data_IF_118889471376
#
_entry.id   IF_118889471376
#
_cell.length_a   1.000
_cell.length_b   1.000
_cell.length_c   1.000
_cell.angle_alpha   90.00
_cell.angle_beta   90.00
_cell.angle_gamma   90.00
#
_symmetry.space_group_name_H-M   'P 1'
#
loop_
_entity.id
_entity.type
_entity.pdbx_description
1 polymer ?
#
# COMPACT_ATOMS: atom_id res chain seq x y z
N UNK A 1 -0.89 16.55 -19.83
CA UNK A 1 -0.97 15.07 -19.10
C UNK A 1 -0.52 14.93 -17.64
N UNK A 2 -1.63 14.70 -16.92
CA UNK A 2 -1.05 14.27 -15.42
C UNK A 2 -0.14 13.20 -15.25
N UNK A 3 0.88 12.79 -14.66
CA UNK A 3 1.39 12.11 -13.94
C UNK A 3 0.24 10.76 -13.56
N UNK A 4 0.02 9.65 -13.85
CA UNK A 4 -0.71 8.76 -13.41
C UNK A 4 -0.70 8.41 -12.08
N UNK A 5 -1.41 8.65 -11.10
CA UNK A 5 -1.40 8.22 -9.83
C UNK A 5 -0.49 7.26 -9.68
N UNK A 6 0.10 6.87 -8.54
CA UNK A 6 0.94 6.06 -8.20
C UNK A 6 0.59 4.83 -7.75
N UNK A 7 -0.64 4.57 -7.54
CA UNK A 7 -1.54 3.81 -7.20
C UNK A 7 -2.30 3.39 -8.70
N UNK A 8 -2.33 3.66 -9.51
CA UNK A 8 -3.01 3.36 -10.87
C UNK A 8 -1.74 2.47 -11.43
N UNK A 9 -0.68 3.51 -11.18
CA UNK A 9 0.47 2.65 -11.96
C UNK A 9 1.06 1.14 -10.99
N UNK A 10 0.48 1.05 -9.95
CA UNK A 10 0.94 -0.19 -9.14
C UNK A 10 -0.35 -1.17 -9.42
N UNK A 11 -1.41 -0.94 -9.76
CA UNK A 11 -2.97 -1.75 -10.12
C UNK A 11 -2.27 -1.80 -11.55
N UNK A 12 -2.19 -0.99 -12.16
CA UNK A 12 -1.86 -1.21 -13.64
C UNK A 12 -0.45 -2.64 -14.10
N UNK A 13 0.27 -2.35 -12.98
CA UNK A 13 1.64 -3.47 -13.01
C UNK A 13 1.06 -4.71 -12.36
N UNK A 14 0.38 -5.20 -11.43
CA UNK A 14 -0.35 -6.33 -10.89
C UNK A 14 -0.95 -6.48 -12.23
N UNK A 15 -1.73 -6.19 -12.57
CA UNK A 15 -3.09 -6.63 -13.48
C UNK A 15 -1.93 -6.98 -15.00
N UNK A 16 -0.80 -6.72 -15.58
CA UNK A 16 -0.31 -6.79 -16.62
C UNK A 16 0.69 -7.88 -16.25
N UNK A 17 1.39 -8.04 -14.76
CA UNK A 17 2.01 -9.32 -14.21
C UNK A 17 1.08 -10.41 -14.74
N UNK A 18 -0.05 -10.76 -14.06
CA UNK A 18 -1.57 -11.54 -14.05
C UNK A 18 -1.46 -11.71 -15.90
N UNK A 19 -1.71 -10.67 -16.69
CA UNK A 19 -1.96 -11.10 -17.84
C UNK A 19 -0.78 -11.38 -18.49
N UNK A 20 0.28 -11.01 -18.02
CA UNK A 20 1.41 -11.58 -19.08
C UNK A 20 1.65 -12.84 -18.67
N UNK A 21 1.55 -13.59 -17.76
CA UNK A 21 1.58 -14.61 -17.49
C UNK A 21 0.34 -16.16 -17.57
N UNK A 22 -1.08 -15.83 -17.45
CA UNK A 22 -2.12 -15.84 -18.32
C UNK A 22 -1.62 -16.97 -19.93
N UNK A 23 -1.05 -15.56 -20.44
CA UNK A 23 -0.81 -15.88 -22.14
C UNK A 23 0.64 -16.34 -22.25
N UNK A 24 1.09 -17.01 -21.01
CA UNK A 24 2.13 -17.62 -21.34
C UNK A 24 3.40 -17.34 -21.30
N UNK A 25 3.61 -16.16 -21.15
CA UNK A 25 4.68 -14.85 -20.64
C UNK A 25 5.39 -14.65 -19.38
N UNK A 26 6.36 -14.14 -19.15
CA UNK A 26 7.06 -14.24 -17.68
C UNK A 26 6.25 -12.79 -17.31
N UNK A 27 5.88 -12.96 -16.32
CA UNK A 27 5.33 -11.37 -15.23
C UNK A 27 6.40 -10.71 -15.66
N UNK A 28 5.93 -9.22 -15.90
CA UNK A 28 6.58 -8.03 -16.15
C UNK A 28 6.97 -7.06 -14.54
N UNK A 29 7.79 -7.84 -14.28
CA UNK A 29 8.74 -8.06 -12.46
C UNK A 29 10.30 -8.18 -12.82
N UNK A 30 10.65 -7.53 -11.90
CA UNK A 30 12.17 -7.90 -11.21
C UNK A 30 12.42 -9.35 -11.12
N UNK A 31 13.26 -9.61 -11.85
CA UNK A 31 13.57 -11.16 -12.09
C UNK A 31 14.28 -11.70 -9.72
N UNK A 32 13.68 -12.58 -9.72
CA UNK A 32 13.47 -12.89 -8.68
C UNK A 32 11.90 -13.20 -8.39
N UNK A 33 11.15 -11.35 -8.27
CA UNK A 33 9.93 -11.61 -8.01
C UNK A 33 8.69 -12.27 -9.26
N UNK A 34 9.09 -11.88 -10.58
CA UNK A 34 8.68 -12.97 -11.56
C UNK A 34 8.52 -13.99 -11.13
N UNK A 35 9.52 -14.98 -10.47
CA UNK A 35 9.77 -16.65 -10.74
C UNK A 35 8.74 -17.05 -9.68
N UNK A 36 8.56 -15.91 -8.46
CA UNK A 36 8.18 -16.45 -7.30
C UNK A 36 6.23 -16.18 -7.33
N UNK A 37 6.21 -15.26 -8.46
CA UNK A 37 4.60 -14.69 -8.91
C UNK A 37 4.06 -16.20 -9.89
N UNK A 38 4.85 -16.04 -10.92
CA UNK A 38 4.66 -17.29 -11.67
C UNK A 38 4.32 -18.70 -11.03
N UNK A 39 4.86 -18.98 -10.08
CA UNK A 39 5.29 -20.09 -9.40
C UNK A 39 3.55 -20.05 -8.56
N UNK A 40 3.53 -18.78 -7.96
CA UNK A 40 1.92 -18.65 -6.98
C UNK A 40 1.26 -18.59 -7.72
N UNK A 41 1.24 -18.44 -9.27
CA UNK A 41 -0.37 -18.41 -10.42
C UNK A 41 -0.62 -19.79 -10.72
N UNK A 42 0.67 -20.19 -10.82
CA UNK A 42 0.61 -22.16 -11.56
C UNK A 42 0.30 -22.83 -10.33
N UNK A 43 0.78 -22.81 -9.20
CA UNK A 43 0.63 -23.75 -7.87
C UNK A 43 -0.27 -23.36 -6.60
N UNK A 44 -0.53 -22.12 -6.26
CA UNK A 44 -1.07 -21.34 -5.48
C UNK A 44 -0.27 -21.35 -4.44
N UNK A 45 -0.25 -20.25 -3.18
CA UNK A 45 0.86 -19.86 -1.93
C UNK A 45 0.68 -20.82 -1.56
N UNK A 46 -0.17 -21.94 -0.96
CA UNK A 46 -0.01 -22.62 -0.36
C UNK A 46 0.07 -24.69 -0.27
N UNK A 47 0.91 -24.12 -1.83
CA UNK A 47 1.27 -25.42 -2.46
C UNK A 47 2.36 -26.51 -1.10
N UNK A 48 3.15 -25.91 -0.81
CA UNK A 48 3.96 -26.68 0.18
C UNK A 48 3.34 -27.24 1.24
N UNK A 49 3.38 -28.32 1.92
CA UNK A 49 2.71 -28.41 2.84
C UNK A 49 3.00 -28.34 3.92
N UNK A 50 4.62 -27.89 4.19
CA UNK A 50 5.30 -27.49 5.32
C UNK A 50 4.65 -26.28 6.12
N UNK A 51 4.74 -25.30 5.07
CA UNK A 51 3.96 -23.94 5.86
C UNK A 51 2.73 -24.09 6.09
N UNK A 52 1.63 -25.13 5.14
CA UNK A 52 0.49 -25.26 5.87
C UNK A 52 0.41 -26.19 7.46
N UNK A 53 1.52 -27.07 7.79
CA UNK A 53 1.74 -27.62 8.82
C UNK A 53 2.15 -26.66 10.02
N UNK A 54 2.64 -25.44 10.10
CA UNK A 54 3.38 -24.47 10.81
C UNK A 54 1.97 -24.13 11.15
N UNK A 55 1.03 -23.31 10.48
CA UNK A 55 -0.36 -22.91 10.74
C UNK A 55 -1.02 -23.68 11.47
N UNK A 56 -1.28 -25.06 10.88
CA UNK A 56 -1.84 -26.11 11.94
C UNK A 56 -1.64 -26.62 13.54
N UNK A 57 -0.46 -25.89 13.57
CA UNK A 57 0.15 -26.49 15.25
C UNK A 57 -0.35 -25.15 15.85
N UNK A 58 -0.75 -23.44 15.37
CA UNK A 58 -1.11 -22.60 15.92
C UNK A 58 -2.86 -22.18 16.06
N UNK A 59 -3.30 -22.79 15.02
CA UNK A 59 -4.71 -21.94 14.28
C UNK A 59 -5.56 -23.41 13.94
N UNK A 60 -5.16 -24.33 14.17
CA UNK A 60 -6.41 -25.63 14.31
C UNK A 60 -6.47 -25.82 12.45
N UNK A 61 -6.62 -27.17 12.51
CA UNK A 61 -6.79 -27.91 11.11
C UNK A 61 -7.44 -27.45 10.09
N UNK A 62 -8.32 -26.30 10.35
CA UNK A 62 -9.58 -25.67 9.63
C UNK A 62 -9.33 -24.40 9.05
N UNK A 63 -8.55 -24.01 9.49
CA UNK A 63 -7.85 -22.46 8.62
C UNK A 63 -8.00 -22.33 7.29
N UNK A 64 -7.39 -23.36 6.59
CA UNK A 64 -7.34 -23.20 4.98
C UNK A 64 -7.98 -24.36 4.65
N UNK A 65 -9.23 -25.06 5.25
CA UNK A 65 -9.85 -25.97 4.46
C UNK A 65 -10.88 -25.63 3.36
N UNK A 66 -11.29 -24.36 3.69
CA UNK A 66 -12.09 -23.76 2.57
C UNK A 66 -11.27 -23.01 1.57
N UNK A 67 -11.94 -23.67 0.37
CA UNK A 67 -11.16 -22.96 -1.18
C UNK A 67 -11.04 -21.65 -1.64
N UNK A 68 -11.96 -20.92 -0.86
CA UNK A 68 -12.37 -19.08 -1.03
C UNK A 68 -11.16 -18.51 -0.26
N UNK A 69 -10.66 -19.42 0.84
CA UNK A 69 -9.67 -18.72 2.11
C UNK A 69 -8.12 -19.06 1.08
N UNK A 70 -8.05 -20.26 1.03
CA UNK A 70 -6.84 -20.37 -0.05
C UNK A 70 -7.16 -19.65 -1.33
N UNK A 71 -7.78 -19.49 -2.11
CA UNK A 71 -7.63 -18.44 -3.39
C UNK A 71 -7.31 -16.88 -2.91
N UNK A 72 -8.22 -16.47 -1.58
CA UNK A 72 -8.10 -15.07 -1.25
C UNK A 72 -6.58 -14.74 -0.70
N UNK A 73 -5.64 -15.80 0.14
CA UNK A 73 -4.53 -16.02 0.55
C UNK A 73 -3.38 -15.81 -0.61
N UNK A 74 -4.16 -16.51 -1.94
CA UNK A 74 -2.98 -16.57 -2.77
C UNK A 74 -3.28 -15.03 -3.55
N UNK A 75 -4.32 -14.98 -3.63
CA UNK A 75 -4.16 -13.58 -4.53
C UNK A 75 -3.72 -12.64 -3.17
N UNK A 76 -3.62 -12.77 -2.14
CA UNK A 76 -2.88 -11.47 -0.82
C UNK A 76 -1.34 -12.05 -1.37
N UNK A 77 -0.74 -12.98 -1.58
CA UNK A 77 0.47 -13.23 -1.71
C UNK A 77 1.34 -13.17 -3.21
N UNK A 78 0.23 -12.73 -4.15
CA UNK A 78 0.35 -12.34 -5.33
C UNK A 78 0.70 -10.67 -5.82
N UNK A 79 -0.04 -10.25 -4.71
CA UNK A 79 -0.27 -8.78 -4.24
C UNK A 79 1.15 -8.07 -3.71
N UNK A 80 1.44 -9.12 -2.90
CA UNK A 80 2.61 -8.65 -1.56
C UNK A 80 4.33 -8.93 -2.28
N UNK A 81 4.09 -10.03 -3.46
CA UNK A 81 5.07 -10.58 -4.52
C UNK A 81 5.58 -9.26 -5.20
N UNK A 82 4.30 -8.61 -6.27
CA UNK A 82 4.12 -7.68 -6.60
C UNK A 82 4.62 -6.39 -6.52
N UNK A 83 4.63 -6.22 -4.90
CA UNK A 83 4.41 -4.57 -4.19
C UNK A 83 5.66 -4.95 -3.43
N UNK A 84 6.59 -5.30 -3.43
CA UNK A 84 7.47 -5.85 -2.08
C UNK A 84 8.81 -5.07 -2.77
N UNK A 85 9.33 -4.08 -2.28
CA UNK A 85 10.42 -3.34 -2.25
C UNK A 85 11.47 -4.24 -1.95
N UNK A 86 12.34 -4.20 -3.37
CA UNK A 86 13.58 -5.01 -2.78
C UNK A 86 15.03 -4.63 -2.15
N UNK A 87 14.68 -3.47 -1.74
CA UNK A 87 15.66 -2.51 -1.05
C UNK A 87 15.72 -2.75 -0.01
N UNK A 88 14.36 -2.48 0.42
CA UNK A 88 13.71 -2.53 2.09
C UNK A 88 13.12 -3.73 2.52
N UNK A 89 12.40 -4.34 1.37
CA UNK A 89 11.53 -6.04 1.57
C UNK A 89 9.92 -5.20 1.66
N UNK A 90 9.68 -3.93 2.27
CA UNK A 90 8.69 -3.64 2.46
C UNK A 90 7.59 -3.73 1.29
N UNK A 91 6.29 -3.97 1.22
CA UNK A 91 5.52 -3.61 0.70
C UNK A 91 4.24 -2.80 0.97
N UNK A 92 3.62 -2.70 2.50
CA UNK A 92 2.56 -1.46 2.71
C UNK A 92 2.81 -0.43 2.26
N UNK A 93 3.82 0.48 1.97
CA UNK A 93 4.23 1.83 1.46
C UNK A 93 3.36 2.07 -0.07
N UNK A 94 3.34 0.98 -0.21
CA UNK A 94 2.58 0.90 -1.75
C UNK A 94 0.77 0.63 -1.98
N UNK A 95 0.30 0.75 -0.83
CA UNK A 95 -0.88 0.47 -0.76
C UNK A 95 -1.64 0.59 0.71
N UNK A 96 -2.98 0.98 1.26
CA UNK A 96 -3.75 0.59 2.63
C UNK A 96 -3.81 -0.92 2.79
N UNK A 97 -4.42 -1.12 2.95
CA UNK A 97 -5.38 -2.85 3.50
C UNK A 97 -6.78 -2.56 2.28
N UNK A 98 -7.51 -1.19 2.44
CA UNK A 98 -8.53 -0.71 1.41
C UNK A 98 -8.28 -0.97 0.35
N UNK A 99 -7.10 -0.96 -0.32
CA UNK A 99 -6.74 -0.61 -2.02
C UNK A 99 -6.23 -1.81 -2.10
N UNK A 100 -5.90 -3.01 -1.18
CA UNK A 100 -5.30 -4.13 -1.46
C UNK A 100 -6.57 -4.99 -1.40
N UNK A 101 -7.93 -4.85 -0.82
CA UNK A 101 -9.12 -5.30 -0.96
C UNK A 101 -9.33 -5.11 -2.39
N UNK A 102 -9.83 -3.75 -2.65
CA UNK A 102 -10.14 -3.59 -3.83
C UNK A 102 -9.29 -4.20 -5.25
N UNK A 103 -7.97 -4.35 -4.95
CA UNK A 103 -7.26 -4.95 -6.29
C UNK A 103 -7.18 -6.03 -6.15
N UNK A 104 -7.91 -7.05 -4.82
CA UNK A 104 -7.74 -8.87 -5.18
C UNK A 104 -9.28 -8.93 -4.62
N UNK A 105 -10.08 -7.80 -5.18
CA UNK A 105 -11.29 -8.28 -4.52
C UNK A 105 -12.03 -8.54 -3.68
N UNK A 106 -11.65 -8.26 -2.64
CA UNK A 106 -11.97 -8.88 -1.28
C UNK A 106 -12.42 -7.47 -0.46
N UNK A 107 -13.06 -8.20 0.53
CA UNK A 107 -13.39 -7.09 1.82
C UNK A 107 -12.23 -6.52 2.70
N UNK A 108 -11.98 -5.49 2.67
CA UNK A 108 -11.05 -4.56 3.84
C UNK A 108 -10.92 -5.84 4.83
N UNK A 109 -11.78 -6.29 6.08
CA UNK A 109 -11.75 -6.70 7.34
C UNK A 109 -11.21 -8.56 6.60
N UNK A 110 -11.18 -8.99 5.01
CA UNK A 110 -10.90 -9.91 5.06
C UNK A 110 -9.08 -9.91 4.21
N UNK A 111 -8.84 -9.15 4.37
CA UNK A 111 -7.36 -8.70 4.01
C UNK A 111 -6.88 -8.56 5.43
N UNK A 112 -7.40 -7.63 6.37
CA UNK A 112 -6.51 -7.92 7.58
C UNK A 112 -6.41 -8.81 8.45
N UNK A 113 -7.32 -9.75 8.19
CA UNK A 113 -7.20 -11.18 8.63
C UNK A 113 -6.54 -11.99 8.19
N UNK A 114 -6.26 -11.85 6.84
CA UNK A 114 -5.09 -12.64 6.13
C UNK A 114 -3.41 -12.37 6.31
N UNK A 115 -3.26 -10.63 6.38
CA UNK A 115 -2.33 -10.14 6.86
C UNK A 115 -2.27 -10.73 8.76
N UNK A 116 -2.98 -10.62 9.37
CA UNK A 116 -2.50 -11.27 10.52
C UNK A 116 -2.44 -12.80 10.14
N UNK A 117 -2.57 -13.47 9.62
CA UNK A 117 -2.36 -15.10 9.41
C UNK A 117 -1.02 -14.82 8.67
N UNK A 118 -0.66 -14.34 7.72
CA UNK A 118 0.87 -13.86 7.11
C UNK A 118 1.74 -13.45 8.22
N UNK A 119 1.65 -12.95 9.69
CA UNK A 119 2.37 -12.64 10.69
C UNK A 119 3.03 -13.82 11.45
N UNK A 120 1.81 -14.23 11.54
CA UNK A 120 1.24 -15.44 12.75
C UNK A 120 2.14 -16.90 11.74
N UNK A 121 2.04 -17.15 10.44
CA UNK A 121 3.00 -17.71 9.60
C UNK A 121 4.92 -17.56 9.78
N UNK A 122 4.73 -16.34 10.18
CA UNK A 122 6.50 -15.84 10.67
C UNK A 122 7.13 -15.54 8.54
N UNK A 123 5.88 -15.65 7.97
CA UNK A 123 6.03 -15.30 6.48
C UNK A 123 6.47 -13.70 6.33
N UNK A 124 5.55 -12.64 7.39
CA UNK A 124 6.00 -11.71 7.42
C UNK A 124 5.72 -10.84 8.75
N UNK A 125 6.27 -10.15 8.57
CA UNK A 125 6.59 -9.08 9.97
C UNK A 125 6.22 -7.71 9.83
N UNK A 126 5.80 -6.89 10.91
CA UNK A 126 5.64 -5.40 11.44
C UNK A 126 7.29 -5.03 11.11
N UNK A 127 7.50 -3.75 10.07
CA UNK A 127 8.89 -3.72 9.77
C UNK A 127 9.07 -2.80 11.11
N UNK A 128 8.20 -2.07 12.03
CA UNK A 128 8.88 -1.50 13.59
C UNK A 128 8.01 -2.32 14.41
N UNK A 129 8.63 -3.32 14.59
CA UNK A 129 8.30 -3.53 16.90
C UNK A 129 8.69 -2.42 17.60
N UNK A 130 8.41 -1.43 17.92
CA UNK A 130 8.57 -0.37 18.86
C UNK A 130 8.06 -0.84 19.94
N UNK A 131 8.76 -0.82 21.48
CA UNK A 131 8.04 -0.38 22.61
C UNK A 131 7.27 0.95 22.33
N UNK A 132 6.47 1.47 23.48
CA UNK A 132 5.60 2.50 22.77
C UNK A 132 6.20 3.90 23.93
N UNK A 133 7.61 4.29 23.56
CA UNK A 133 8.58 4.76 23.82
C UNK A 133 8.75 6.18 22.69
N UNK A 134 8.37 7.12 22.53
CA UNK A 134 8.98 8.12 21.68
C UNK A 134 9.99 8.49 21.44
N UNK A 135 11.07 8.51 22.55
CA UNK A 135 12.43 8.40 22.20
C UNK A 135 13.27 6.84 21.39
N UNK A 136 12.40 5.68 21.39
CA UNK A 136 13.10 4.62 20.87
C UNK A 136 13.70 5.03 19.87
N UNK A 137 14.68 4.35 19.58
CA UNK A 137 15.65 3.86 17.96
C UNK A 137 14.73 3.18 17.60
N UNK A 138 14.25 2.15 17.78
CA UNK A 138 13.05 1.25 17.12
C UNK A 138 11.78 1.71 16.79
N UNK A 139 10.94 3.19 17.42
CA UNK A 139 9.96 3.68 17.60
C UNK A 139 9.58 3.69 16.08
N UNK A 140 8.26 3.21 15.72
CA UNK A 140 7.88 3.48 14.07
C UNK A 140 6.53 2.73 14.36
N UNK A 141 5.37 2.75 15.42
CA UNK A 141 4.14 2.60 15.52
C UNK A 141 3.33 3.50 15.99
N UNK A 142 2.99 4.55 15.13
CA UNK A 142 1.48 5.58 15.21
C UNK A 142 0.13 4.27 15.48
N UNK A 143 -0.04 4.68 16.56
CA UNK A 143 -1.47 4.28 17.37
C UNK A 143 -3.23 4.85 16.72
N UNK A 144 -3.75 4.73 16.67
CA UNK A 144 -5.60 5.51 16.46
C UNK A 144 -5.73 5.16 18.19
N UNK A 145 -6.91 6.51 18.67
CA UNK A 145 -7.12 6.46 19.71
C UNK A 145 -7.56 5.25 20.47
N UNK A 146 -7.83 4.20 19.58
CA UNK A 146 -8.00 2.87 20.57
C UNK A 146 -6.82 1.88 20.59
N UNK A 147 -5.51 2.19 20.56
CA UNK A 147 -4.12 1.75 20.42
C UNK A 147 -3.96 1.10 18.72
N UNK A 148 -4.70 1.03 17.92
CA UNK A 148 -4.74 0.25 16.83
C UNK A 148 -3.83 0.85 15.98
N UNK A 149 -2.16 0.07 15.67
CA UNK A 149 -1.48 0.69 14.63
C UNK A 149 -1.73 0.77 13.19
N UNK A 150 -1.41 2.57 13.17
CA UNK A 150 -1.56 3.19 11.91
C UNK A 150 -0.55 2.74 10.70
N UNK A 151 0.62 2.64 11.22
CA UNK A 151 1.56 2.30 10.37
C UNK A 151 1.92 0.59 10.29
N UNK A 152 1.05 0.53 9.11
CA UNK A 152 0.59 -0.52 8.94
C UNK A 152 2.06 -1.57 7.59
N UNK A 153 2.94 -1.03 7.84
CA UNK A 153 4.09 -1.28 7.08
C UNK A 153 4.66 -3.09 7.34
N UNK A 154 4.49 -3.45 6.20
CA UNK A 154 5.27 -5.33 7.06
C UNK A 154 6.31 -5.17 5.75
N UNK A 155 7.14 -6.24 6.23
CA UNK A 155 8.55 -6.53 6.19
C UNK A 155 8.27 -8.03 5.53
N UNK A 156 9.20 -8.56 4.17
CA UNK A 156 8.99 -9.81 3.58
C UNK A 156 10.19 -10.91 4.75
N UNK A 157 9.68 -12.04 5.17
CA UNK A 157 10.72 -12.28 5.64
C UNK A 157 11.29 -13.72 4.43
N UNK A 158 12.07 -14.13 4.82
CA UNK A 158 13.12 -15.22 3.68
C UNK A 158 12.18 -16.31 3.51
N UNK A 159 10.84 -17.06 4.77
CA UNK A 159 10.24 -17.83 4.76
C UNK A 159 9.27 -17.75 3.80
N UNK A 160 8.80 -16.29 3.31
CA UNK A 160 7.59 -16.22 2.69
C UNK A 160 7.77 -16.59 0.77
N UNK A 161 9.57 -15.90 0.59
CA UNK A 161 10.05 -16.36 -1.06
C UNK A 161 9.78 -18.13 -1.12
N UNK A 162 9.95 -18.61 -0.41
CA UNK A 162 9.77 -20.43 -0.28
C UNK A 162 8.14 -20.91 -0.37
N UNK A 163 6.72 -20.29 -0.56
CA UNK A 163 6.05 -20.25 -0.86
C UNK A 163 5.80 -20.75 -2.07
N UNK A 164 6.57 -20.07 -3.37
CA UNK A 164 7.01 -20.52 -4.70
C UNK A 164 7.86 -22.04 -4.96
N UNK A 165 8.38 -22.16 -3.79
CA UNK A 165 9.19 -23.69 -3.59
C UNK A 165 11.10 -22.48 -3.95
N UNK A 166 11.62 -24.04 -3.41
CA UNK A 166 13.15 -23.64 -3.02
C UNK A 166 14.05 -23.11 -4.54
N UNK A 167 13.84 -23.08 -5.60
CA UNK A 167 14.36 -22.61 -7.11
C UNK A 167 13.55 -21.27 -7.08
N UNK A 168 12.20 -20.95 -6.96
CA UNK A 168 12.08 -19.59 -7.01
C UNK A 168 12.13 -18.60 -5.85
N UNK A 169 12.63 -19.51 -4.80
CA UNK A 169 12.87 -18.66 -3.44
C UNK A 169 14.26 -18.30 -2.98
N UNK A 170 14.88 -18.81 -3.63
CA UNK A 170 16.49 -18.80 -3.56
C UNK A 170 16.43 -17.63 -4.22
N UNK A 171 16.08 -17.40 -5.64
CA UNK A 171 16.10 -16.28 -6.59
C UNK A 171 15.90 -14.82 -5.77
N UNK A 172 14.23 -15.15 -5.64
CA UNK A 172 14.05 -13.79 -4.24
C UNK A 172 14.88 -13.31 -3.61
N UNK A 173 14.99 -14.27 -2.48
CA UNK A 173 16.41 -13.88 -1.50
C UNK A 173 17.60 -13.10 -2.00
N UNK A 174 17.78 -13.93 -2.82
CA UNK A 174 19.32 -13.38 -3.73
C UNK A 174 18.92 -12.14 -4.29
N UNK A 175 17.58 -12.06 -4.89
CA UNK A 175 17.38 -10.59 -5.59
C UNK A 175 17.52 -9.31 -4.62
N UNK A 176 17.02 -9.88 -3.46
CA UNK A 176 16.55 -8.76 -1.80
C UNK A 176 18.27 -8.76 -1.92
N UNK A 177 19.01 -9.77 -1.22
CA UNK A 177 20.43 -9.21 -0.92
C UNK A 177 21.27 -8.39 -1.72
N UNK A 178 21.31 -8.61 -3.22
CA UNK A 178 21.32 -7.52 -4.23
C UNK A 178 21.58 -6.23 -4.32
N UNK A 179 20.06 -5.98 -3.78
CA UNK A 179 19.33 -4.74 -3.50
C UNK A 179 19.89 -3.99 -2.22
N UNK A 180 19.89 -4.81 -1.23
CA UNK A 180 20.59 -4.29 -0.26
C UNK A 180 21.68 -3.58 -0.12
N UNK A 181 22.47 -4.70 -0.50
CA UNK A 181 24.20 -4.50 -0.96
C UNK A 181 24.33 -2.92 -2.14
N UNK A 182 23.77 -3.11 -2.87
CA UNK A 182 23.87 -1.79 -4.26
C UNK A 182 23.00 -0.46 -3.12
N UNK A 183 22.20 -0.81 -2.69
CA UNK A 183 21.34 0.55 -1.88
C UNK A 183 22.33 0.55 -0.74
N UNK A 184 23.24 0.31 -0.06
CA UNK A 184 24.47 0.60 0.81
C UNK A 184 25.49 0.88 0.22
N UNK A 185 26.01 0.31 -1.19
CA UNK A 185 26.87 1.22 -1.92
C UNK A 185 26.65 1.90 -2.24
N UNK A 186 25.51 2.66 -2.94
CA UNK A 186 24.75 3.68 -3.21
C UNK A 186 24.54 4.96 -2.28
N UNK A 187 24.35 4.41 -1.12
CA UNK A 187 23.82 5.59 0.29
C UNK A 187 24.34 5.72 1.28
N UNK A 188 25.58 4.40 1.44
CA UNK A 188 25.77 4.15 2.98
C UNK A 188 25.17 3.79 4.02
N UNK A 189 23.79 3.94 3.85
CA UNK A 189 22.90 3.39 4.77
C UNK A 189 22.46 1.87 4.89
N UNK A 190 22.16 1.85 6.09
CA UNK A 190 22.24 0.04 6.79
C UNK A 190 20.05 -0.20 6.13
N UNK A 191 19.98 -1.03 6.24
CA UNK A 191 18.62 -1.77 6.50
C UNK A 191 17.65 -0.82 6.78
N UNK A 192 18.18 -0.55 8.18
CA UNK A 192 17.27 0.18 9.22
C UNK A 192 17.19 1.61 8.84
N UNK A 193 17.91 2.09 8.61
CA UNK A 193 18.13 3.49 8.05
C UNK A 193 17.18 3.57 6.86
N UNK A 194 17.28 2.52 5.86
CA UNK A 194 16.12 3.09 4.70
C UNK A 194 14.73 2.75 5.51
N UNK A 195 14.95 1.81 6.12
CA UNK A 195 13.27 1.75 7.07
C UNK A 195 12.64 2.86 7.50
N UNK A 196 13.64 3.44 8.30
CA UNK A 196 13.27 4.73 8.60
C UNK A 196 12.66 6.09 8.32
N UNK A 197 13.55 5.91 6.44
CA UNK A 197 12.95 6.90 5.29
C UNK A 197 11.47 6.36 4.87
N UNK A 198 11.14 5.19 4.63
CA UNK A 198 10.20 4.69 4.26
C UNK A 198 8.83 5.28 5.26
N UNK A 199 9.32 5.05 6.93
CA UNK A 199 8.25 5.60 7.47
C UNK A 199 8.15 6.92 7.07
N UNK A 200 9.12 7.39 7.38
CA UNK A 200 9.13 9.37 6.53
C UNK A 200 8.48 9.65 6.52
N UNK A 201 8.93 8.81 4.84
CA UNK A 201 8.34 9.91 3.74
C UNK A 201 6.22 9.30 3.71
N UNK A 202 6.23 7.99 4.37
CA UNK A 202 4.80 7.57 4.83
C UNK A 202 3.79 8.37 5.89
N UNK A 203 4.30 8.86 6.97
CA UNK A 203 3.94 9.69 7.43
C UNK A 203 3.92 10.98 7.38
N UNK A 204 4.86 11.89 6.99
CA UNK A 204 4.22 13.17 5.79
C UNK A 204 3.14 13.10 5.00
N UNK A 205 3.64 11.97 3.91
CA UNK A 205 2.26 11.94 3.16
C UNK A 205 1.15 11.76 3.64
N UNK A 206 1.24 11.22 5.48
CA UNK A 206 -0.31 11.28 5.96
C UNK A 206 -0.44 12.44 6.82
N UNK A 207 -0.04 13.36 7.21
CA UNK A 207 0.39 14.13 7.37
C UNK A 207 -0.39 15.65 6.25
N UNK A 208 0.53 14.96 5.40
CA UNK A 208 -0.12 16.20 4.37
C UNK A 208 -1.61 15.64 3.51
N UNK A 209 -2.25 14.14 3.75
CA UNK A 209 -3.17 13.49 3.70
C UNK A 209 -4.32 14.36 4.76
N UNK A 210 -3.99 14.18 5.81
CA UNK A 210 -4.82 14.85 6.87
C UNK A 210 -5.06 16.15 6.59
N UNK A 211 -3.67 17.10 6.57
CA UNK A 211 -3.90 18.43 6.42
C UNK A 211 -4.52 19.08 5.30
N UNK A 212 -4.78 18.25 4.29
CA UNK A 212 -5.64 18.27 3.16
C UNK A 212 -7.06 18.03 3.95
N UNK A 213 -7.51 16.76 4.11
CA UNK A 213 -8.78 16.34 4.89
C UNK A 213 -9.11 17.51 5.78
N UNK A 214 -8.88 17.78 6.61
CA UNK A 214 -9.13 19.06 7.60
C UNK A 214 -9.10 19.93 6.86
N UNK A 215 -8.28 20.75 5.89
CA UNK A 215 -8.02 21.67 5.31
C UNK A 215 -9.67 21.54 4.33
N UNK A 216 -10.21 20.85 3.68
CA UNK A 216 -11.41 20.43 2.76
C UNK A 216 -12.30 20.44 3.62
N UNK A 217 -12.51 19.83 4.85
CA UNK A 217 -13.35 19.36 5.54
C UNK A 217 -13.81 20.74 6.56
N UNK A 218 -12.99 21.55 6.94
CA UNK A 218 -13.41 22.64 7.26
C UNK A 218 -13.79 23.82 5.99
N UNK A 219 -12.88 23.84 4.95
CA UNK A 219 -13.83 24.69 3.88
C UNK A 219 -15.20 24.37 3.61
N UNK A 220 -15.43 22.54 3.44
CA UNK A 220 -16.91 22.41 3.20
C UNK A 220 -17.62 22.89 4.02
N UNK A 221 -17.64 23.04 5.26
CA UNK A 221 -18.10 23.50 6.86
C UNK A 221 -18.49 25.08 6.76
N UNK A 222 -17.11 25.38 6.62
CA UNK A 222 -17.18 27.50 6.25
C UNK A 222 -18.13 27.68 5.08
N UNK A 223 -17.93 27.16 3.90
CA UNK A 223 -18.85 27.79 2.63
C UNK A 223 -19.98 27.18 2.88
N UNK A 224 -20.62 25.83 3.30
CA UNK A 224 -21.92 25.87 3.27
C UNK A 224 -22.81 26.56 4.35
N UNK A 225 -22.09 27.38 5.12
CA UNK A 225 -23.00 28.91 6.36
C UNK A 225 -22.95 29.65 5.82
N UNK A 226 -22.33 29.78 4.68
CA UNK A 226 -22.70 31.21 3.59
C UNK A 226 -24.16 31.16 2.99
N UNK A 227 -24.70 32.05 2.97
CA UNK A 227 -25.73 32.50 2.39
C UNK A 227 -25.52 32.82 1.02
N UNK A 228 -24.60 34.10 0.80
CA UNK A 228 -24.29 34.62 -0.19
C UNK A 228 -23.35 34.48 -1.62
N UNK A 229 -23.95 33.84 -1.96
CA UNK A 229 -23.32 33.20 -3.36
C UNK A 229 -22.17 34.18 -3.75
N UNK A 230 -21.88 34.88 -3.89
CA UNK A 230 -20.81 36.51 -3.80
C UNK A 230 -19.68 35.94 -3.59
N UNK A 231 -20.01 36.22 -1.85
CA UNK A 231 -18.89 35.82 -0.67
C UNK A 231 -18.58 34.57 -0.79
N UNK A 232 -19.65 33.77 -1.52
CA UNK A 232 -18.42 32.20 -1.19
C UNK A 232 -17.81 31.72 -2.51
N UNK A 233 -18.67 32.00 -4.06
CA UNK A 233 -17.36 32.00 -5.16
C UNK A 233 -16.21 33.25 -4.69
N UNK A 234 -16.37 34.29 -3.85
CA UNK A 234 -14.86 34.88 -3.50
C UNK A 234 -13.57 33.97 -2.61
N UNK A 235 -14.76 33.15 -1.63
CA UNK A 235 -13.45 33.13 -1.10
C UNK A 235 -13.30 31.56 -1.66
N UNK A 236 -13.82 30.91 -2.47
CA UNK A 236 -13.15 29.73 -3.38
C UNK A 236 -11.95 30.18 -4.39
N UNK A 237 -12.63 31.09 -5.08
CA UNK A 237 -11.50 31.63 -5.68
C UNK A 237 -10.00 32.47 -5.17
N UNK A 238 -10.19 33.23 -3.92
CA UNK A 238 -8.92 33.14 -3.30
C UNK A 238 -8.39 32.37 -2.84
N UNK A 239 -8.80 31.10 -2.16
CA UNK A 239 -8.22 30.03 -2.01
C UNK A 239 -7.36 29.40 -3.19
N UNK A 240 -8.09 29.31 -4.07
CA UNK A 240 -7.84 28.42 -5.58
C UNK A 240 -6.56 29.41 -5.92
N UNK A 241 -6.60 30.87 -5.55
CA UNK A 241 -5.57 31.65 -5.96
C UNK A 241 -4.07 31.18 -5.14
N UNK A 242 -4.16 31.34 -3.71
CA UNK A 242 -3.87 31.27 -2.82
C UNK A 242 -2.59 29.63 -3.10
N UNK A 243 -3.23 29.12 -3.63
CA UNK A 243 -2.57 27.26 -4.24
C UNK A 243 -1.73 27.65 -5.19
N UNK A 244 -2.06 28.45 -5.86
CA UNK A 244 -1.58 28.67 -7.40
C UNK A 244 -2.31 28.11 -8.54
N UNK A 245 -3.78 27.43 -8.09
CA UNK A 245 -4.81 26.98 -9.10
C UNK A 245 -5.14 27.69 -10.29
N UNK A 246 -5.39 28.72 -10.12
CA UNK A 246 -5.08 30.10 -11.09
C UNK A 246 -3.92 30.16 -11.89
N UNK A 247 -3.00 29.70 -12.07
CA UNK A 247 -1.92 29.49 -12.87
C UNK A 247 -1.99 28.60 -14.04
N UNK A 248 -3.02 27.63 -13.84
CA UNK A 248 -2.92 26.23 -14.35
C UNK A 248 -4.18 25.80 -14.82
N UNK A 249 -5.29 26.81 -14.90
CA UNK A 249 -5.88 27.21 -16.02
C UNK A 249 -6.51 28.39 -16.65
N UNK A 250 -7.20 27.55 -17.85
CA UNK A 250 -8.13 29.16 -18.41
C UNK A 250 -9.43 29.57 -17.84
N UNK A 251 -9.45 30.88 -17.55
CA UNK A 251 -10.66 31.36 -17.18
C UNK A 251 -11.93 30.95 -16.58
N UNK A 252 -12.30 30.25 -18.05
CA UNK A 252 -13.33 29.13 -18.35
C UNK A 252 -13.03 28.26 -17.40
N UNK A 253 -11.75 27.48 -17.83
CA UNK A 253 -11.84 26.55 -16.97
C UNK A 253 -11.60 26.60 -14.75
N UNK A 254 -11.53 27.99 -14.90
CA UNK A 254 -11.41 28.64 -13.27
C UNK A 254 -13.01 28.37 -12.77
N UNK A 255 -13.84 29.42 -13.69
CA UNK A 255 -15.21 29.67 -13.42
C UNK A 255 -15.49 28.14 -13.17
N UNK A 256 -15.49 27.23 -14.27
CA UNK A 256 -16.12 25.82 -14.20
C UNK A 256 -15.89 25.20 -12.66
N UNK A 257 -14.42 25.38 -12.61
CA UNK A 257 -14.10 24.76 -10.89
C UNK A 257 -14.89 25.42 -10.10
N UNK A 258 -14.72 26.72 -9.85
CA UNK A 258 -15.38 27.64 -8.90
C UNK A 258 -17.14 27.22 -8.67
N UNK A 259 -17.73 27.02 -9.88
CA UNK A 259 -18.93 26.50 -9.77
C UNK A 259 -19.38 25.47 -9.35
N UNK A 260 -18.09 24.19 -9.39
CA UNK A 260 -18.50 22.90 -8.98
C UNK A 260 -18.28 22.66 -7.64
N UNK A 261 -17.19 23.83 -7.35
CA UNK A 261 -16.82 23.62 -6.20
C UNK A 261 -18.20 24.08 -4.74
N UNK A 262 -18.39 25.01 -5.42
CA UNK A 262 -19.81 26.06 -4.84
C UNK A 262 -20.72 25.01 -4.90
N UNK A 263 -21.38 23.78 -6.12
CA UNK A 263 -22.42 23.09 -5.67
C UNK A 263 -22.13 21.82 -4.56
N UNK A 264 -20.49 21.74 -4.70
CA UNK A 264 -20.23 20.57 -3.52
C UNK A 264 -20.20 20.92 -2.02
N UNK A 265 -20.24 22.27 -1.87
CA UNK A 265 -20.73 22.83 -0.74
C UNK A 265 -22.21 23.33 -0.37
N UNK A 266 -23.20 22.89 -1.17
CA UNK A 266 -24.34 23.20 -0.76
C UNK A 266 -25.55 24.07 -1.72
N UNK A 267 -24.44 25.17 -2.12
CA UNK A 267 -25.15 25.95 -3.59
C UNK A 267 -26.11 25.16 -4.64
N UNK A 268 -27.46 25.60 -4.86
CA UNK A 268 -28.11 25.08 -5.55
C UNK A 268 -27.16 25.95 -6.90
N UNK A 269 -27.93 25.31 -8.43
CA UNK A 269 -27.21 26.02 -9.47
C UNK A 269 -27.46 27.13 -10.13
#
# INVERSE_FOLDING_TARGET
MSKPDYLELVTKYNFFARESVKNGGKAYLPKGKSDVFRAIMKHGALSKPSFVQRLYKNHGIDTFKRMNRRNNFTQLCLWITANVSLETRTFSSNGTQGQIAKDIGVSQPTVSRLLELAVKMGIISPAFTGDKETTDKKAGLVFDENGLPYNQIYKVEDDFCYLAGPVAGRKLEDAFRIADEKAYAETGWNLHERLLTVRNTLWEGTIERRVKAISEGCFKKTISKITDRSRAVKIILDRMTKRGEHLLLSDYELDRMVNTRLKSCGFSA
#
